data_IF_165583853927
#
_entry.id   IF_165583853927
#
_cell.length_a   1.000
_cell.length_b   1.000
_cell.length_c   1.000
_cell.angle_alpha   90.00
_cell.angle_beta   90.00
_cell.angle_gamma   90.00
#
_symmetry.space_group_name_H-M   'P 1'
#
loop_
_entity.id
_entity.type
_entity.pdbx_description
1 polymer ?
#
# COMPACT_ATOMS: atom_id res chain seq x y z
N UNK A 1 -27.17 -10.43 13.28
CA UNK A 1 -27.57 -10.21 11.50
C UNK A 1 -27.13 -10.94 11.13
N UNK A 2 -27.92 -11.40 9.32
CA UNK A 2 -27.49 -11.97 8.34
C UNK A 2 -26.03 -12.35 7.92
N UNK A 3 -25.70 -12.76 7.48
CA UNK A 3 -24.45 -12.82 6.59
C UNK A 3 -24.24 -12.46 5.34
N UNK A 4 -23.99 -11.26 5.07
CA UNK A 4 -23.83 -10.69 3.60
C UNK A 4 -24.04 -11.89 2.44
N UNK A 5 -24.75 -12.13 1.57
CA UNK A 5 -24.82 -13.07 0.44
C UNK A 5 -23.75 -12.99 -1.02
N UNK A 6 -23.34 -11.75 -0.93
CA UNK A 6 -22.55 -11.41 -1.60
C UNK A 6 -21.61 -10.43 -1.40
N UNK A 7 -20.43 -10.00 -1.97
CA UNK A 7 -19.35 -9.57 -2.20
C UNK A 7 -19.92 -7.74 -1.37
N UNK A 8 -20.91 -7.18 -2.50
CA UNK A 8 -21.26 -6.03 -2.42
C UNK A 8 -22.21 -6.09 -1.31
N UNK A 9 -22.94 -6.86 -0.36
CA UNK A 9 -23.98 -6.88 0.48
C UNK A 9 -22.35 -6.87 2.05
N UNK A 10 -21.52 -6.59 1.86
CA UNK A 10 -20.67 -6.14 3.13
C UNK A 10 -20.70 -4.98 3.12
N UNK A 11 -20.52 -4.21 4.52
CA UNK A 11 -20.63 -2.90 4.96
C UNK A 11 -19.20 -2.28 4.24
N UNK A 12 -18.23 -2.51 4.14
CA UNK A 12 -16.74 -2.41 3.82
C UNK A 12 -15.90 -3.56 3.44
N UNK A 13 -15.59 -2.88 2.23
CA UNK A 13 -14.92 -4.09 1.15
C UNK A 13 -13.30 -3.27 0.74
N UNK A 14 -12.16 -4.18 0.48
CA UNK A 14 -11.15 -4.06 0.81
C UNK A 14 -10.35 -4.75 -0.61
N UNK A 15 -10.61 -4.26 -1.53
CA UNK A 15 -10.02 -4.87 -2.88
C UNK A 15 -9.31 -4.35 -3.54
N UNK A 16 -7.55 -5.47 -3.51
CA UNK A 16 -6.49 -4.91 -3.26
C UNK A 16 -5.46 -6.20 -4.29
N UNK A 17 -3.75 -5.80 -4.92
CA UNK A 17 -3.42 -6.93 -5.24
C UNK A 17 -2.66 -6.60 -6.56
N UNK A 18 -2.30 -7.21 -7.89
CA UNK A 18 -1.79 -7.12 -9.05
C UNK A 18 -2.98 -7.00 -9.56
N UNK A 19 -3.76 -5.66 -10.14
CA UNK A 19 -4.72 -5.93 -10.95
C UNK A 19 -4.33 -5.58 -12.43
N UNK A 20 -2.87 -5.60 -12.76
CA UNK A 20 -1.83 -5.44 -13.76
C UNK A 20 -2.48 -4.45 -15.12
N UNK A 21 -2.86 -3.57 -14.94
CA UNK A 21 -3.41 -2.24 -15.36
C UNK A 21 -2.44 -1.58 -15.68
N UNK A 22 -2.12 -1.32 -17.46
CA UNK A 22 -0.60 -0.90 -17.83
C UNK A 22 -1.05 1.07 -18.19
N UNK A 23 0.17 1.16 -18.63
CA UNK A 23 -0.18 2.51 -19.18
C UNK A 23 -0.56 2.62 -20.60
N UNK A 24 -1.92 3.80 -21.14
CA UNK A 24 -1.33 3.63 -22.58
C UNK A 24 -0.46 4.90 -23.05
N UNK A 25 0.82 4.55 -22.85
CA UNK A 25 1.64 5.26 -22.98
C UNK A 25 3.44 4.93 -23.77
N UNK A 26 3.79 4.92 -24.47
CA UNK A 26 5.00 4.59 -24.92
C UNK A 26 6.22 4.44 -23.99
N UNK A 27 6.69 3.45 -24.22
CA UNK A 27 8.11 3.63 -23.10
C UNK A 27 8.77 4.63 -23.05
N UNK A 28 9.72 5.36 -23.65
CA UNK A 28 10.53 6.38 -23.49
C UNK A 28 9.69 7.35 -23.20
N UNK A 29 8.40 8.02 -23.34
CA UNK A 29 7.51 8.97 -22.82
C UNK A 29 7.27 8.37 -21.44
N UNK A 30 6.89 7.67 -20.98
CA UNK A 30 6.46 6.93 -20.08
C UNK A 30 7.96 7.10 -19.05
N UNK A 31 8.77 6.77 -19.22
CA UNK A 31 10.67 7.18 -18.65
C UNK A 31 10.69 8.62 -18.74
N UNK A 32 10.42 9.79 -19.66
CA UNK A 32 10.84 10.70 -19.64
C UNK A 32 9.86 11.51 -18.17
N UNK A 33 8.45 11.12 -18.01
CA UNK A 33 7.96 11.24 -16.97
C UNK A 33 7.97 11.12 -15.95
N UNK A 34 8.92 9.82 -15.82
CA UNK A 34 9.18 9.45 -14.52
C UNK A 34 10.71 9.82 -14.16
N UNK A 35 11.34 9.93 -15.02
CA UNK A 35 12.33 10.93 -14.50
C UNK A 35 12.40 12.15 -14.02
N UNK A 36 11.39 12.85 -14.55
CA UNK A 36 10.84 14.07 -14.04
C UNK A 36 9.90 14.12 -12.76
N UNK A 37 9.57 12.91 -12.23
CA UNK A 37 8.76 12.60 -11.12
C UNK A 37 7.19 13.35 -11.17
N UNK A 38 6.75 13.14 -12.46
CA UNK A 38 5.80 13.70 -12.57
C UNK A 38 4.08 12.70 -13.23
N UNK A 39 4.27 12.17 -11.46
CA UNK A 39 3.12 11.51 -11.33
C UNK A 39 2.02 11.77 -11.65
N UNK A 40 1.05 12.99 -11.52
CA UNK A 40 0.36 13.28 -12.48
C UNK A 40 -0.07 13.19 -13.80
N UNK A 41 1.06 13.52 -14.19
CA UNK A 41 0.97 13.81 -15.79
C UNK A 41 0.76 12.32 -16.44
N UNK A 42 1.66 11.07 -15.67
CA UNK A 42 1.76 9.92 -15.94
C UNK A 42 0.51 9.11 -15.70
N UNK A 43 -0.35 9.65 -14.66
CA UNK A 43 -1.60 8.94 -14.70
C UNK A 43 -2.63 9.02 -14.98
N UNK A 44 -2.83 10.30 -15.88
CA UNK A 44 -3.68 10.46 -17.37
C UNK A 44 -3.72 9.20 -18.59
N UNK A 45 -2.67 8.55 -18.19
CA UNK A 45 -2.24 7.59 -18.96
C UNK A 45 -2.61 5.99 -18.33
N UNK A 46 -2.90 5.91 -17.00
CA UNK A 46 -3.00 5.01 -16.29
C UNK A 46 -4.50 4.21 -16.55
N UNK A 47 -4.66 3.27 -17.07
CA UNK A 47 -5.54 2.08 -17.27
C UNK A 47 -6.73 1.85 -16.69
N UNK A 48 -6.64 1.58 -15.62
CA UNK A 48 -7.28 1.10 -14.83
C UNK A 48 -8.35 3.01 -13.76
N UNK A 49 -7.49 3.72 -14.06
CA UNK A 49 -8.09 5.02 -13.94
C UNK A 49 -9.15 5.52 -15.22
N UNK A 50 -8.39 5.66 -16.34
CA UNK A 50 -9.65 5.54 -17.42
C UNK A 50 -10.59 4.69 -17.85
N UNK A 51 -10.66 3.10 -17.31
CA UNK A 51 -11.95 2.39 -17.08
C UNK A 51 -12.59 2.86 -16.54
N UNK A 52 -12.37 3.42 -14.88
CA UNK A 52 -13.17 3.60 -13.87
C UNK A 52 -14.30 4.89 -14.56
N UNK A 53 -13.08 5.77 -15.04
CA UNK A 53 -13.68 7.18 -15.46
C UNK A 53 -14.75 7.14 -16.81
N UNK A 54 -14.49 6.27 -17.25
CA UNK A 54 -15.76 5.78 -18.59
C UNK A 54 -16.72 4.70 -17.54
N UNK A 55 -16.60 4.16 -16.44
CA UNK A 55 -17.44 3.53 -16.02
C UNK A 55 -17.57 2.40 -15.98
N UNK A 56 -16.49 1.77 -16.86
CA UNK A 56 -16.44 0.04 -17.60
C UNK A 56 -16.13 -0.62 -16.29
N UNK A 57 -15.38 -0.29 -15.37
CA UNK A 57 -14.91 -1.02 -14.05
C UNK A 57 -15.04 -0.41 -12.78
N UNK A 58 -15.13 -0.98 -11.39
CA UNK A 58 -14.98 -1.20 -10.24
C UNK A 58 -15.92 0.73 -10.03
N UNK A 59 -16.89 0.58 -10.50
CA UNK A 59 -17.77 1.74 -10.36
C UNK A 59 -18.90 1.89 -8.70
N UNK A 60 -18.61 2.84 -8.51
CA UNK A 60 -18.65 3.31 -7.07
C UNK A 60 -17.32 3.25 -5.73
N UNK A 61 -16.28 2.54 -6.41
CA UNK A 61 -15.21 2.14 -5.67
C UNK A 61 -14.60 3.83 -5.61
N UNK A 62 -13.94 3.16 -4.58
CA UNK A 62 -12.67 4.91 -4.70
C UNK A 62 -11.11 4.32 -4.57
N UNK A 63 -10.01 5.04 -4.97
CA UNK A 63 -8.95 4.42 -4.72
C UNK A 63 -7.70 5.93 -4.00
N UNK A 64 -7.11 5.51 -3.51
CA UNK A 64 -6.08 7.06 -2.94
C UNK A 64 -5.59 7.60 -4.55
N UNK A 65 -5.25 8.50 -3.94
CA UNK A 65 -4.03 9.21 -4.06
C UNK A 65 -3.23 9.02 -4.75
N UNK A 66 -2.52 8.65 -6.08
CA UNK A 66 -0.80 7.75 -6.20
C UNK A 66 -0.06 9.32 -6.24
N UNK A 67 0.74 8.61 -5.44
CA UNK A 67 1.74 10.23 -5.31
C UNK A 67 3.05 9.41 -5.19
N UNK A 68 2.75 8.25 -5.64
CA UNK A 68 4.79 7.02 -5.60
C UNK A 68 4.84 6.84 -7.39
N UNK A 69 6.25 6.31 -7.65
CA UNK A 69 6.32 5.98 -8.73
C UNK A 69 5.81 4.62 -9.36
N UNK A 70 5.41 4.58 -10.43
CA UNK A 70 5.35 3.35 -11.17
C UNK A 70 5.58 1.72 -9.80
N UNK A 71 4.81 0.56 -9.82
CA UNK A 71 5.44 -0.08 -9.00
C UNK A 71 5.81 -1.74 -9.86
N UNK A 72 6.23 -1.63 -10.85
CA UNK A 72 6.41 -2.82 -11.50
C UNK A 72 6.94 -1.84 -13.40
N UNK A 73 7.82 -2.32 -13.51
CA UNK A 73 8.92 -3.37 -13.57
C UNK A 73 9.89 -3.35 -13.14
N UNK A 74 10.77 -3.88 -12.64
CA UNK A 74 11.86 -3.63 -11.90
C UNK A 74 13.06 -4.84 -12.36
N UNK A 75 14.10 -3.89 -12.65
CA UNK A 75 15.22 -5.09 -13.07
C UNK A 75 15.56 -6.37 -12.14
N UNK A 76 15.59 -7.95 -12.38
CA UNK A 76 16.18 -8.39 -11.57
C UNK A 76 17.60 -8.31 -11.67
N UNK A 77 18.51 -7.81 -12.42
CA UNK A 77 19.72 -7.69 -12.21
C UNK A 77 20.13 -6.26 -11.81
N UNK A 78 19.54 -5.27 -12.07
CA UNK A 78 19.75 -4.10 -10.94
C UNK A 78 18.11 -3.60 -10.28
N UNK A 79 18.10 -4.22 -9.33
CA UNK A 79 16.90 -4.10 -8.60
C UNK A 79 16.65 -1.91 -8.23
N UNK A 80 17.49 -1.22 -8.90
CA UNK A 80 17.45 -0.11 -8.63
C UNK A 80 17.05 0.54 -9.81
N UNK A 81 16.60 -0.28 -10.99
CA UNK A 81 16.28 0.11 -11.88
C UNK A 81 14.80 -0.83 -12.99
N UNK A 82 14.04 0.33 -13.93
CA UNK A 82 13.04 -0.36 -14.31
C UNK A 82 13.58 -1.48 -15.58
N UNK A 83 13.31 -2.33 -15.81
CA UNK A 83 13.61 -3.07 -17.03
C UNK A 83 13.08 -2.21 -18.32
N UNK A 84 14.05 -2.82 -19.07
CA UNK A 84 14.88 -1.88 -20.37
C UNK A 84 15.41 -0.20 -20.30
N UNK A 85 15.54 0.54 -21.49
CA UNK A 85 15.99 1.33 -21.84
C UNK A 85 17.62 1.45 -22.25
N UNK A 86 17.49 0.19 -22.82
CA UNK A 86 19.22 0.45 -23.86
C UNK A 86 20.23 0.22 -22.74
N UNK A 87 21.10 -0.68 -23.02
CA UNK A 87 20.66 -2.08 -23.97
C UNK A 87 20.05 -2.90 -23.33
N UNK A 88 19.42 -3.80 -23.35
CA UNK A 88 18.72 -4.90 -22.05
C UNK A 88 19.76 -5.83 -22.48
N UNK A 89 20.28 -5.97 -21.52
CA UNK A 89 21.10 -7.81 -20.99
C UNK A 89 20.16 -8.84 -21.62
N UNK A 90 20.95 -9.82 -22.72
CA UNK A 90 20.25 -10.99 -23.15
C UNK A 90 19.06 -11.70 -22.02
N UNK A 91 17.98 -11.28 -22.17
CA UNK A 91 17.04 -12.28 -21.50
C UNK A 91 15.65 -11.29 -20.75
N UNK A 92 15.89 -10.14 -20.69
CA UNK A 92 15.15 -9.83 -19.81
C UNK A 92 13.65 -9.21 -20.74
N UNK A 93 12.63 -8.99 -20.67
CA UNK A 93 11.56 -8.89 -20.99
C UNK A 93 11.03 -7.38 -20.70
N UNK A 94 11.47 -6.36 -21.57
CA UNK A 94 11.23 -5.35 -21.48
C UNK A 94 9.81 -4.59 -21.22
N UNK A 95 9.36 -4.12 -20.60
CA UNK A 95 7.75 -3.49 -20.10
C UNK A 95 7.81 -2.51 -19.75
N UNK A 96 6.86 -0.98 -19.92
CA UNK A 96 7.05 -0.19 -19.64
C UNK A 96 6.50 0.09 -18.15
N UNK A 97 6.69 0.85 -17.79
CA UNK A 97 6.48 1.05 -15.90
C UNK A 97 5.50 1.39 -15.70
N UNK A 98 4.24 0.74 -14.84
CA UNK A 98 3.33 0.84 -14.29
C UNK A 98 2.49 0.47 -12.62
N UNK A 99 1.73 0.91 -12.49
CA UNK A 99 1.23 1.48 -11.25
C UNK A 99 0.31 -0.37 -11.50
N UNK A 100 0.76 -1.54 -11.24
CA UNK A 100 -0.03 -2.69 -11.26
C UNK A 100 -0.63 -3.25 -10.34
N UNK A 101 0.05 -2.66 -8.61
CA UNK A 101 -0.55 -2.93 -7.49
C UNK A 101 -1.44 -1.35 -6.90
N UNK A 102 -2.80 -2.46 -6.75
CA UNK A 102 -3.17 -1.33 -6.75
C UNK A 102 -4.23 -1.49 -5.17
N UNK A 103 -5.04 -0.45 -4.59
CA UNK A 103 -6.08 -0.78 -3.25
C UNK A 103 -7.12 -0.16 -3.61
N UNK A 104 -7.87 -0.45 -3.82
CA UNK A 104 -9.10 -0.23 -3.70
C UNK A 104 -10.43 -0.38 -2.49
N UNK A 105 -11.27 0.49 -2.96
CA UNK A 105 -12.17 0.24 -1.47
C UNK A 105 -13.90 0.59 -1.73
N UNK A 106 -14.87 0.36 -1.15
CA UNK A 106 -15.87 0.26 -1.72
C UNK A 106 -16.87 0.16 0.26
N UNK A 107 -17.78 1.09 0.30
CA UNK A 107 -19.12 1.30 1.28
C UNK A 107 -18.59 2.51 2.52
N UNK A 108 -18.90 2.48 3.29
CA UNK A 108 -19.33 3.74 4.14
C UNK A 108 -18.36 3.73 5.30
N UNK A 109 -17.99 4.51 5.86
CA UNK A 109 -16.91 5.01 7.27
C UNK A 109 -16.18 4.33 6.59
N UNK A 110 -15.20 4.51 5.73
CA UNK A 110 -13.46 4.32 5.53
C UNK A 110 -13.30 5.58 5.58
N UNK A 111 -11.72 5.89 5.84
CA UNK A 111 -11.39 6.94 5.33
C UNK A 111 -10.08 6.59 5.45
N UNK A 112 -9.21 6.40 4.33
CA UNK A 112 -7.89 6.53 3.84
C UNK A 112 -6.92 7.07 4.47
N UNK A 113 -6.05 6.98 5.43
CA UNK A 113 -5.23 7.51 6.05
C UNK A 113 -3.67 7.86 5.29
N UNK A 114 -3.67 6.41 4.55
CA UNK A 114 -2.00 6.76 4.13
C UNK A 114 -2.16 5.59 2.39
N UNK A 115 -1.25 6.26 1.53
CA UNK A 115 -1.41 4.95 0.82
C UNK A 115 0.06 4.91 -0.04
N UNK A 116 0.52 4.09 -0.01
CA UNK A 116 2.64 4.11 -0.05
C UNK A 116 3.30 2.95 -0.54
N UNK A 117 4.36 3.23 -1.23
CA UNK A 117 4.75 1.84 -2.10
C UNK A 117 5.81 2.21 -1.30
N UNK A 118 6.58 0.50 -0.74
CA UNK A 118 7.67 0.34 -0.30
C UNK A 118 8.83 0.59 -0.97
N UNK A 119 9.78 0.15 -0.41
CA UNK A 119 11.15 0.06 -1.17
C UNK A 119 11.77 -0.97 -1.58
N UNK A 120 11.15 -2.21 -0.81
CA UNK A 120 11.45 -4.19 -1.03
C UNK A 120 11.78 -4.44 -2.33
N UNK A 121 12.91 -4.87 -2.27
CA UNK A 121 13.76 -5.33 -3.85
C UNK A 121 14.05 -7.05 -4.11
N UNK A 122 12.47 -7.79 -3.41
CA UNK A 122 12.88 -9.32 -3.61
C UNK A 122 12.04 -10.06 -4.74
N UNK A 123 11.07 -9.09 -5.26
CA UNK A 123 10.25 -8.68 -6.50
C UNK A 123 10.78 -8.12 -7.47
N UNK A 124 10.73 -8.11 -9.40
CA UNK A 124 10.22 -7.12 -9.72
C UNK A 124 8.73 -6.00 -9.73
N UNK A 125 8.03 -6.72 -8.68
CA UNK A 125 7.12 -5.84 -8.04
C UNK A 125 7.76 -4.72 -7.00
N UNK A 126 7.29 -3.41 -6.34
CA UNK A 126 7.10 -2.77 -4.94
C UNK A 126 6.03 -3.26 -4.43
N UNK A 127 5.84 -3.49 -2.73
CA UNK A 127 5.07 -3.58 -2.23
C UNK A 127 4.19 -2.51 -2.08
N UNK A 128 3.09 -2.59 -2.35
CA UNK A 128 2.09 -1.26 -1.95
C UNK A 128 0.76 -1.32 -0.51
N UNK A 129 1.23 -0.88 0.24
CA UNK A 129 0.60 -0.26 1.53
C UNK A 129 -0.19 0.97 1.75
N UNK A 130 -1.76 0.79 2.35
CA UNK A 130 -2.67 1.45 3.01
C UNK A 130 -2.83 1.34 4.24
N UNK A 131 -3.36 2.08 4.76
CA UNK A 131 -3.81 2.44 6.22
C UNK A 131 -5.61 3.32 6.06
N UNK A 132 -5.93 2.66 6.87
CA UNK A 132 -7.21 3.05 6.74
C UNK A 132 -7.63 2.92 8.54
N UNK A 133 -8.79 3.96 8.79
CA UNK A 133 -9.66 4.24 10.04
C UNK A 133 -10.98 4.01 9.26
N UNK A 134 -11.35 3.37 10.60
CA UNK A 134 -12.91 2.87 10.28
C UNK A 134 -13.65 2.88 11.39
N UNK A 135 -15.11 3.44 11.25
CA UNK A 135 -15.79 3.39 12.00
C UNK A 135 -16.86 2.20 12.30
N UNK A 136 -16.59 1.33 13.43
CA UNK A 136 -17.39 -0.38 13.37
C UNK A 136 -18.82 -0.03 14.64
N UNK A 137 -19.52 -0.64 14.00
CA UNK A 137 -20.75 -0.80 15.07
C UNK A 137 -20.62 -1.63 15.92
N UNK A 138 -20.98 -1.58 17.16
CA UNK A 138 -20.87 -2.72 18.51
C UNK A 138 -22.37 -2.73 18.63
N UNK A 139 -22.82 -3.96 18.18
CA UNK A 139 -24.13 -4.16 18.92
C UNK A 139 -23.93 -4.96 19.68
N UNK A 140 -24.50 -3.94 21.18
CA UNK A 140 -24.52 -4.53 22.90
C UNK A 140 -25.93 -5.96 22.69
N UNK A 141 -25.93 -6.77 22.35
CA UNK A 141 -26.45 -7.74 23.17
C UNK A 141 -27.16 -7.75 24.28
N UNK A 142 -28.23 -7.15 24.52
CA UNK A 142 -29.48 -7.02 25.71
C UNK A 142 -29.47 -8.51 26.04
N UNK A 143 -29.66 -9.53 25.44
CA UNK A 143 -29.72 -11.16 25.84
C UNK A 143 -28.91 -11.75 26.98
N UNK A 144 -29.07 -12.14 27.98
CA UNK A 144 -28.27 -12.31 28.89
C UNK A 144 -28.06 -14.26 28.80
N UNK A 145 -28.13 -14.57 27.60
CA UNK A 145 -27.77 -16.14 27.96
C UNK A 145 -27.09 -16.77 26.69
N UNK A 146 -26.04 -15.41 26.08
CA UNK A 146 -24.69 -15.83 25.43
C UNK A 146 -23.40 -15.82 26.52
N UNK A 147 -23.09 -16.44 26.68
CA UNK A 147 -21.85 -16.64 27.75
C UNK A 147 -20.94 -15.86 26.30
N UNK A 148 -19.88 -15.34 27.28
CA UNK A 148 -19.22 -14.30 26.36
C UNK A 148 -17.96 -15.33 26.33
N UNK A 149 -17.51 -15.33 25.09
CA UNK A 149 -16.21 -15.97 24.80
C UNK A 149 -15.37 -14.83 24.80
N UNK A 150 -14.93 -15.38 25.69
CA UNK A 150 -13.32 -14.38 26.24
C UNK A 150 -12.88 -13.13 24.94
N UNK A 151 -13.69 -12.00 25.68
CA UNK A 151 -12.77 -10.88 25.66
C UNK A 151 -11.52 -11.25 26.46
N UNK A 152 -9.97 -11.19 25.35
CA UNK A 152 -8.92 -10.94 26.67
C UNK A 152 -9.14 -9.54 26.40
N UNK A 153 -9.54 -8.72 27.20
CA UNK A 153 -8.58 -7.74 27.64
C UNK A 153 -7.70 -7.64 28.69
N UNK A 154 -6.72 -7.16 28.75
CA UNK A 154 -5.69 -7.05 29.73
C UNK A 154 -5.69 -5.99 30.46
N UNK A 155 -6.53 -6.47 31.87
CA UNK A 155 -6.73 -5.62 32.80
C UNK A 155 -5.44 -5.10 33.82
N UNK A 156 -4.77 -3.79 33.34
CA UNK A 156 -4.19 -3.16 34.32
C UNK A 156 -4.49 -2.86 35.61
N UNK A 157 -3.94 -3.70 36.54
CA UNK A 157 -4.50 -3.25 38.28
C UNK A 157 -4.29 -1.80 38.13
N UNK A 158 -3.98 -1.36 39.07
CA UNK A 158 -3.97 0.03 39.90
C UNK A 158 -2.76 -0.25 40.42
N UNK A 159 -1.95 1.41 40.90
CA UNK A 159 -0.22 1.33 41.05
C UNK A 159 -0.54 0.86 42.75
N UNK A 160 0.00 0.09 43.20
CA UNK A 160 0.72 0.18 44.46
C UNK A 160 2.09 0.71 44.65
N UNK A 161 2.10 1.99 45.41
CA UNK A 161 3.53 2.29 45.73
C UNK A 161 4.44 1.43 46.50
N UNK A 162 5.42 0.89 45.80
CA UNK A 162 6.87 1.02 46.92
C UNK A 162 7.95 0.59 45.91
N UNK A 163 8.78 1.47 45.69
CA UNK A 163 10.26 1.26 45.57
C UNK A 163 11.31 0.01 44.77
N UNK A 164 12.04 0.67 43.86
CA UNK A 164 13.36 0.16 43.30
C UNK A 164 13.41 -0.58 42.51
N UNK A 165 13.89 -0.84 41.39
CA UNK A 165 14.87 -0.80 40.56
C UNK A 165 14.32 -1.13 39.01
N UNK A 166 15.45 -0.17 38.25
CA UNK A 166 15.64 0.09 37.23
C UNK A 166 14.93 -0.60 35.67
N UNK A 167 14.42 -0.12 34.65
CA UNK A 167 13.67 0.10 33.57
C UNK A 167 14.76 -1.41 32.77
N UNK A 168 13.91 -2.34 31.87
CA UNK A 168 14.07 -2.49 30.62
C UNK A 168 12.21 -2.93 30.39
N UNK A 169 11.88 -1.73 29.62
CA UNK A 169 10.63 -1.81 28.87
C UNK A 169 10.70 -2.48 27.73
N UNK A 170 10.67 -3.65 27.01
CA UNK A 170 10.39 -4.10 25.51
C UNK A 170 8.86 -5.15 25.92
N UNK A 171 8.07 -4.82 24.40
CA UNK A 171 6.74 -5.74 24.02
C UNK A 171 5.80 -5.05 24.26
N UNK A 172 5.39 -3.60 23.86
CA UNK A 172 4.10 -3.55 23.52
C UNK A 172 4.11 -2.62 22.16
N UNK A 173 5.19 -2.69 21.56
CA UNK A 173 5.71 -1.54 20.54
C UNK A 173 6.21 -2.53 19.54
N UNK A 174 5.30 -3.16 18.78
CA UNK A 174 5.78 -3.93 17.28
C UNK A 174 5.13 -3.75 16.60
N UNK A 175 3.88 -4.08 16.23
CA UNK A 175 2.98 -3.98 15.08
C UNK A 175 2.52 -2.23 15.06
N UNK A 176 2.14 -1.36 15.29
CA UNK A 176 2.11 0.25 15.52
C UNK A 176 3.34 0.58 14.77
N UNK A 177 4.82 -0.04 15.86
CA UNK A 177 6.38 0.76 15.38
C UNK A 177 6.59 0.29 14.28
N UNK A 178 6.15 -1.18 13.91
CA UNK A 178 6.79 -1.31 12.31
C UNK A 178 5.66 -0.36 11.05
N UNK A 179 5.08 -0.29 11.61
CA UNK A 179 3.77 0.72 10.72
C UNK A 179 4.55 2.00 10.67
N UNK A 180 4.58 2.20 11.78
CA UNK A 180 5.30 3.54 12.08
C UNK A 180 6.58 3.51 11.69
N UNK A 181 7.60 2.96 11.73
CA UNK A 181 8.80 2.93 11.14
C UNK A 181 8.68 2.65 9.54
N UNK A 182 7.89 2.17 9.13
CA UNK A 182 7.43 2.19 7.21
C UNK A 182 7.08 3.38 6.81
N UNK A 183 6.32 3.95 7.66
CA UNK A 183 5.58 5.37 7.44
C UNK A 183 6.42 6.19 7.20
N UNK A 184 7.65 6.09 8.34
CA UNK A 184 8.79 7.21 8.83
C UNK A 184 10.11 6.91 7.85
N UNK A 185 10.12 5.72 6.98
CA UNK A 185 11.23 5.28 5.96
C UNK A 185 10.83 5.31 4.96
N UNK A 186 9.51 6.06 5.04
CA UNK A 186 9.37 6.97 3.34
C UNK A 186 9.71 7.88 3.35
N UNK A 187 10.59 8.72 3.00
CA UNK A 187 10.90 10.18 2.84
C UNK A 187 10.15 11.02 2.28
N UNK A 188 9.23 11.84 3.21
CA UNK A 188 9.00 13.00 3.21
C UNK A 188 9.66 14.01 2.98
N UNK A 189 10.01 14.66 1.82
CA UNK A 189 11.17 15.28 1.03
C UNK A 189 11.77 14.44 -0.45
N UNK A 190 11.20 14.70 -1.26
CA UNK A 190 11.50 13.64 -2.87
C UNK A 190 12.37 14.28 -3.19
N UNK A 191 13.83 14.25 -2.71
CA UNK A 191 15.11 14.80 -3.52
C UNK A 191 16.10 13.48 -3.06
N UNK A 192 16.61 12.45 -2.35
CA UNK A 192 17.77 11.82 -2.18
C UNK A 192 17.52 10.28 -2.65
N UNK A 193 16.38 9.82 -3.28
CA UNK A 193 16.32 8.22 -3.59
C UNK A 193 16.27 8.59 -4.88
N UNK A 194 16.99 8.88 -5.63
CA UNK A 194 16.41 9.35 -7.27
C UNK A 194 18.17 9.46 -8.13
N UNK A 195 18.92 10.01 -6.93
CA UNK A 195 20.70 10.41 -6.96
C UNK A 195 21.09 8.63 -7.27
N UNK A 196 20.49 8.13 -7.17
CA UNK A 196 21.57 6.83 -6.88
C UNK A 196 20.85 6.29 -7.79
N UNK A 197 20.80 6.43 -9.26
CA UNK A 197 21.08 5.59 -10.62
C UNK A 197 22.47 5.30 -10.93
N UNK A 198 23.37 5.16 -9.44
CA UNK A 198 24.80 5.48 -9.27
C UNK A 198 25.06 3.52 -9.43
N UNK A 199 26.54 3.56 -10.15
CA UNK A 199 26.49 1.93 -10.67
C UNK A 199 27.08 1.17 -9.50
N UNK A 200 26.89 1.02 -8.57
CA UNK A 200 26.93 0.10 -7.71
C UNK A 200 25.87 -0.76 -7.15
N UNK A 201 26.37 -2.27 -7.60
CA UNK A 201 26.22 -4.00 -6.55
C UNK A 201 25.04 -3.92 -5.85
N UNK A 202 23.70 -4.28 -7.00
CA UNK A 202 23.35 -5.62 -6.42
C UNK A 202 24.37 -7.08 -6.28
N UNK A 203 25.04 -7.18 -5.17
CA UNK A 203 25.47 -8.76 -4.84
C UNK A 203 24.41 -9.72 -4.76
#
# INVERSE_FOLDING_TARGET
IPHPLTILGHDRIFWFGDLNYRLYLEDNSARQLIKKLDWRALQEFDQLRREREYGGVFQGWEEGAIEFAPTYKYSSSNCNRYSGGVPSRSGEKQRTPAWCDRILWYGKGLTQLSYFRSESKFSDHRPVSALFSTQVEVVNSTNPRVVSRHTILPTIPPPVETEQSNHDEEAESTLISLIVKDLQASPTHNTRCIEQIDDSDCS
#
